data_IF_727992409902
#
_entry.id   IF_727992409902
#
_cell.length_a   1.000
_cell.length_b   1.000
_cell.length_c   1.000
_cell.angle_alpha   90.00
_cell.angle_beta   90.00
_cell.angle_gamma   90.00
#
_symmetry.space_group_name_H-M   'P 1'
#
loop_
_entity.id
_entity.type
_entity.pdbx_description
1 polymer ?
#
# COMPACT_ATOMS: atom_id res chain seq x y z
N UNK A 1 8.05 6.67 -12.39
CA UNK A 1 8.40 5.09 -11.44
C UNK A 1 7.51 4.26 -10.97
N UNK A 2 7.71 2.90 -10.60
CA UNK A 2 6.75 2.36 -10.04
C UNK A 2 7.43 1.40 -8.57
N UNK A 3 6.58 1.65 -8.10
CA UNK A 3 6.68 1.12 -6.27
C UNK A 3 5.67 -0.12 -5.85
N UNK A 4 6.26 -0.83 -5.35
CA UNK A 4 5.50 -1.97 -4.29
C UNK A 4 5.55 -1.28 -2.72
N UNK A 5 4.75 -1.30 -2.36
CA UNK A 5 4.39 -0.40 -1.07
C UNK A 5 3.78 -2.19 -0.34
N UNK A 6 4.67 -2.30 0.90
CA UNK A 6 4.04 -3.52 1.98
C UNK A 6 3.41 -2.50 3.20
N UNK A 7 2.24 -2.63 3.68
CA UNK A 7 1.94 -1.63 4.78
C UNK A 7 0.89 -2.58 5.81
N UNK A 8 0.76 -2.14 6.99
CA UNK A 8 -0.29 -2.66 7.56
C UNK A 8 -1.76 -2.13 7.54
N UNK A 9 -2.46 -2.68 6.86
CA UNK A 9 -4.12 -2.53 7.18
C UNK A 9 -4.56 -3.10 8.30
N UNK A 10 -5.84 -2.54 8.61
CA UNK A 10 -6.60 -3.20 9.78
C UNK A 10 -7.80 -2.32 9.93
N UNK A 11 -8.94 -2.43 10.74
CA UNK A 11 -10.26 -1.93 11.34
C UNK A 11 -9.80 -0.87 12.39
N UNK A 12 -9.76 0.02 12.69
CA UNK A 12 -9.47 0.78 13.67
C UNK A 12 -10.34 0.00 15.15
N UNK A 13 -9.53 -0.14 16.17
CA UNK A 13 -10.48 -0.50 17.05
C UNK A 13 -10.47 -2.01 17.35
N UNK A 14 -10.09 -2.83 16.33
CA UNK A 14 -10.08 -4.47 16.74
C UNK A 14 -8.77 -5.02 17.01
N UNK A 15 -8.09 -4.34 17.70
CA UNK A 15 -6.90 -4.73 17.56
C UNK A 15 -5.90 -5.91 16.80
N UNK A 16 -6.71 -6.07 15.54
CA UNK A 16 -5.62 -6.90 14.29
C UNK A 16 -5.79 -5.95 13.37
N UNK A 17 -4.67 -6.70 13.02
CA UNK A 17 -3.63 -6.34 11.49
C UNK A 17 -3.06 -7.70 10.80
N UNK A 18 -3.00 -6.63 9.84
CA UNK A 18 -2.38 -8.04 8.09
C UNK A 18 -1.82 -7.08 7.31
N UNK A 19 -0.75 -7.19 6.61
CA UNK A 19 -0.22 -6.95 5.87
C UNK A 19 -0.77 -7.02 4.34
N UNK A 20 -1.03 -5.61 4.06
CA UNK A 20 -1.20 -5.43 2.61
C UNK A 20 -0.27 -4.33 1.45
N UNK A 21 -0.40 -5.32 0.27
CA UNK A 21 0.41 -4.91 -0.40
C UNK A 21 -0.26 -3.92 -1.51
N UNK A 22 0.71 -2.61 -2.02
CA UNK A 22 -0.11 -1.99 -2.94
C UNK A 22 0.88 -1.52 -3.74
N UNK A 23 0.44 -0.93 -4.84
CA UNK A 23 1.26 -0.47 -6.20
C UNK A 23 1.09 0.92 -6.86
N UNK A 24 2.01 1.35 -6.41
CA UNK A 24 1.65 3.17 -6.88
C UNK A 24 2.61 3.32 -8.36
N UNK A 25 2.20 4.29 -9.40
CA UNK A 25 3.00 4.89 -9.71
C UNK A 25 3.26 6.18 -9.31
N UNK A 26 4.56 7.29 -9.51
CA UNK A 26 4.92 8.16 -9.04
C UNK A 26 6.29 8.88 -9.37
N UNK A 27 6.85 10.20 -9.01
CA UNK A 27 8.33 10.55 -9.85
C UNK A 27 9.10 9.86 -8.34
N UNK A 28 8.48 10.08 -7.56
CA UNK A 28 9.91 9.51 -6.66
C UNK A 28 9.36 9.02 -4.99
N UNK A 29 10.37 8.54 -4.35
CA UNK A 29 9.71 7.69 -3.29
C UNK A 29 9.13 8.42 -2.29
N UNK A 30 9.55 9.60 -1.71
CA UNK A 30 8.88 10.55 -0.46
C UNK A 30 7.43 11.09 -1.45
N UNK A 31 6.96 11.37 -3.16
CA UNK A 31 6.08 11.61 -3.26
C UNK A 31 5.03 10.20 -2.89
N UNK A 32 5.23 9.18 -2.96
CA UNK A 32 4.88 8.33 -2.93
C UNK A 32 4.62 7.62 -1.73
N UNK A 33 5.58 7.82 -0.47
CA UNK A 33 5.25 7.80 0.63
C UNK A 33 4.00 8.74 1.31
N UNK A 34 4.28 10.01 0.84
CA UNK A 34 2.76 11.07 1.17
C UNK A 34 2.05 10.78 0.92
N UNK A 35 1.62 10.24 -0.63
CA UNK A 35 0.60 9.71 -1.25
C UNK A 35 -0.22 8.51 -0.35
N UNK A 36 0.77 7.41 0.17
CA UNK A 36 0.65 6.16 0.53
C UNK A 36 -0.60 6.55 1.71
N UNK A 37 -0.35 8.10 2.85
CA UNK A 37 -0.76 7.52 3.61
C UNK A 37 -2.80 8.23 3.62
N UNK A 38 -2.87 7.94 2.39
CA UNK A 38 -4.08 8.01 2.13
C UNK A 38 -4.94 6.88 1.30
N UNK A 39 -4.16 5.49 1.84
CA UNK A 39 -5.12 4.66 1.49
C UNK A 39 -6.02 3.83 2.47
N UNK A 40 -6.57 3.14 1.36
CA UNK A 40 -8.01 3.09 2.52
C UNK A 40 -7.51 1.81 3.67
N UNK A 41 -7.78 1.69 4.86
CA UNK A 41 -7.38 0.94 5.72
C UNK A 41 -6.17 0.52 6.16
N UNK A 42 -5.08 1.49 5.73
CA UNK A 42 -3.71 1.85 6.49
C UNK A 42 -4.08 2.47 8.07
N UNK A 43 -3.30 1.49 8.67
CA UNK A 43 -3.60 1.94 10.32
C UNK A 43 -1.75 2.94 10.11
N UNK A 44 -2.58 3.83 10.86
CA UNK A 44 -1.80 5.23 11.46
C UNK A 44 -0.80 5.00 12.94
N UNK A 45 0.13 4.60 12.68
CA UNK A 45 1.09 4.73 14.39
C UNK A 45 1.73 5.98 14.41
N UNK A 46 2.32 6.11 15.88
CA UNK A 46 2.58 7.43 16.26
C UNK A 46 3.91 7.83 16.02
N UNK A 47 4.64 6.88 14.87
CA UNK A 47 5.88 7.34 14.80
C UNK A 47 6.10 6.96 13.02
N UNK A 48 5.07 7.14 12.73
CA UNK A 48 5.11 6.89 10.94
C UNK A 48 3.79 5.88 10.73
N UNK A 49 3.31 6.20 9.41
CA UNK A 49 2.03 5.43 8.83
C UNK A 49 2.83 3.94 8.69
N UNK A 50 1.48 2.94 8.55
CA UNK A 50 1.46 1.82 8.84
C UNK A 50 2.42 0.99 7.37
N UNK A 51 3.23 2.12 6.61
CA UNK A 51 4.10 1.82 5.52
C UNK A 51 5.57 0.95 5.85
N UNK A 52 5.61 -0.37 5.92
CA UNK A 52 6.64 -1.11 6.67
C UNK A 52 7.91 -1.18 5.11
N UNK A 53 7.65 -1.21 3.90
CA UNK A 53 8.50 -1.37 2.63
C UNK A 53 7.85 -0.43 2.12
N UNK A 54 8.81 0.16 1.10
CA UNK A 54 8.85 1.12 -0.02
C UNK A 54 10.12 0.26 -1.38
N UNK A 55 9.70 -0.01 -2.31
CA UNK A 55 10.41 -1.06 -3.10
C UNK A 55 10.16 -0.18 -4.85
N UNK A 56 11.12 -0.01 -5.13
CA UNK A 56 11.01 0.24 -7.01
C UNK A 56 11.33 -0.69 -6.90
N UNK A 57 10.06 -1.17 -8.46
CA UNK A 57 9.68 -1.78 -9.39
C UNK A 57 10.01 -1.76 -10.90
N UNK A 58 9.73 -2.66 -11.52
CA UNK A 58 9.49 -2.42 -12.97
C UNK A 58 8.49 -2.13 -13.59
N UNK A 59 8.01 -1.75 -14.85
CA UNK A 59 6.63 -1.47 -14.84
C UNK A 59 6.09 -2.87 -15.20
N UNK A 60 6.18 -3.70 -15.59
CA UNK A 60 5.70 -5.40 -15.67
C UNK A 60 5.59 -5.63 -14.42
N UNK A 61 6.06 -5.80 -13.16
CA UNK A 61 5.85 -5.63 -12.03
C UNK A 61 4.48 -4.92 -11.64
N UNK A 62 4.65 -3.88 -12.01
CA UNK A 62 3.31 -3.01 -11.50
C UNK A 62 2.26 -3.45 -11.89
N UNK A 63 2.32 -3.85 -13.52
CA UNK A 63 1.04 -4.26 -14.31
C UNK A 63 0.60 -5.34 -13.33
N UNK A 64 1.22 -6.61 -13.44
CA UNK A 64 0.81 -7.73 -12.82
C UNK A 64 0.49 -7.31 -11.32
N UNK A 65 1.07 -6.56 -10.65
CA UNK A 65 0.51 -6.14 -9.12
C UNK A 65 -0.83 -5.62 -8.99
N UNK A 66 -0.56 -4.83 -10.20
CA UNK A 66 -2.63 -4.01 -10.20
C UNK A 66 -3.27 -4.97 -10.25
N UNK A 67 -3.02 -5.94 -11.84
CA UNK A 67 -4.42 -6.77 -11.76
C UNK A 67 -4.78 -8.04 -10.47
N UNK A 68 -3.32 -8.23 -9.77
CA UNK A 68 -3.55 -8.84 -8.61
C UNK A 68 -4.19 -7.98 -7.09
N UNK A 69 -3.99 -6.96 -7.30
CA UNK A 69 -4.94 -6.12 -6.20
C UNK A 69 -6.22 -6.01 -6.43
N UNK A 70 -6.65 -5.73 -8.12
CA UNK A 70 -8.00 -6.00 -8.26
C UNK A 70 -8.56 -6.75 -7.93
N UNK A 71 -8.09 -8.06 -7.95
CA UNK A 71 -8.45 -9.73 -7.55
C UNK A 71 -8.71 -9.44 -6.24
N UNK A 72 -7.82 -8.91 -4.99
CA UNK A 72 -8.38 -8.82 -3.90
C UNK A 72 -9.38 -8.21 -3.33
N UNK A 73 -10.37 -9.37 -2.72
CA UNK A 73 -11.67 -8.71 -2.12
C UNK A 73 -11.32 -7.39 -0.99
N UNK A 74 -10.41 -8.12 -0.22
CA UNK A 74 -10.34 -7.25 0.98
C UNK A 74 -10.07 -5.65 0.89
N UNK A 75 -9.36 -5.14 -0.35
CA UNK A 75 -8.65 -4.33 -0.86
C UNK A 75 -9.09 -3.32 -1.88
N UNK A 76 -10.65 -4.15 -2.03
CA UNK A 76 -11.37 -3.34 -3.32
C UNK A 76 -12.90 -3.21 -2.94
N UNK A 77 -13.62 -3.87 -1.45
CA UNK A 77 -14.60 -3.72 -0.48
C UNK A 77 -14.81 -2.17 -0.89
N UNK A 78 -15.73 -1.96 -1.95
CA UNK A 78 -16.86 -0.51 -1.98
C UNK A 78 -17.56 -0.51 -0.26
#
# INVERSE_FOLDING_TARGET
MYFKLVMEGGHVGAGKSYDMVRYFEGDDIFGVFSRSFRTPRLKKKEFGSGVKLIQEISWREYMAGKDQERKDPYLNRN
#
